data_IF_806021058692
#
_entry.id   IF_806021058692
#
_cell.length_a   1.000
_cell.length_b   1.000
_cell.length_c   1.000
_cell.angle_alpha   90.00
_cell.angle_beta   90.00
_cell.angle_gamma   90.00
#
_symmetry.space_group_name_H-M   'P 1'
#
loop_
_entity.id
_entity.type
_entity.pdbx_description
1 polymer ?
#
# COMPACT_ATOMS: atom_id res chain seq x y z
N UNK A 1 7.57 18.94 9.29
CA UNK A 1 6.41 18.84 10.55
C UNK A 1 5.23 18.51 10.78
N UNK A 2 4.22 18.69 9.65
CA UNK A 2 3.13 18.20 9.90
C UNK A 2 2.68 16.34 9.97
N UNK A 3 3.93 16.00 9.09
CA UNK A 3 4.23 14.26 8.95
C UNK A 3 4.33 14.04 10.43
N UNK A 4 5.34 14.37 10.70
CA UNK A 4 5.91 13.87 12.30
C UNK A 4 4.65 14.25 13.61
N UNK A 5 4.10 15.05 12.87
CA UNK A 5 3.35 15.81 14.45
C UNK A 5 2.07 14.36 14.21
N UNK A 6 1.42 14.20 12.98
CA UNK A 6 0.59 13.05 12.80
C UNK A 6 1.08 11.71 13.11
N UNK A 7 2.20 11.61 13.34
CA UNK A 7 3.27 10.25 13.44
C UNK A 7 2.83 10.26 14.95
N UNK A 8 3.32 11.21 15.54
CA UNK A 8 3.94 11.48 16.90
C UNK A 8 2.23 10.97 17.59
N UNK A 9 1.31 11.28 17.09
CA UNK A 9 -0.20 11.07 17.51
C UNK A 9 -0.90 9.20 17.20
N UNK A 10 -0.67 9.04 15.98
CA UNK A 10 -1.09 7.78 15.54
C UNK A 10 -0.42 6.25 15.67
N UNK A 11 1.21 6.52 15.84
CA UNK A 11 1.83 4.98 16.61
C UNK A 11 1.66 5.17 17.95
N UNK A 12 1.42 6.32 19.08
CA UNK A 12 0.90 5.69 20.55
C UNK A 12 -0.36 5.73 20.37
N UNK A 13 -1.40 5.83 19.78
CA UNK A 13 -2.47 5.29 19.80
C UNK A 13 -2.31 3.61 19.56
N UNK A 14 -1.99 3.64 18.11
CA UNK A 14 -2.03 1.89 18.18
C UNK A 14 -0.76 1.04 18.99
N UNK A 15 -0.23 1.59 19.61
CA UNK A 15 0.24 0.96 20.76
C UNK A 15 0.57 -0.38 20.39
N UNK A 16 1.93 -0.60 19.13
CA UNK A 16 2.39 -2.07 18.72
C UNK A 16 1.07 -3.19 18.82
N UNK A 17 0.11 -3.08 18.39
CA UNK A 17 -1.28 -3.69 17.98
C UNK A 17 -1.21 -4.64 16.94
N UNK A 18 -0.80 -4.23 16.40
CA UNK A 18 -0.21 -4.08 15.11
C UNK A 18 1.21 -3.39 14.53
N UNK A 19 2.03 -4.05 13.51
CA UNK A 19 3.06 -3.12 12.79
C UNK A 19 2.70 -2.14 12.07
N UNK A 20 3.25 -1.23 11.97
CA UNK A 20 3.14 -0.21 11.53
C UNK A 20 4.60 0.59 10.46
N UNK A 21 3.67 0.50 8.78
CA UNK A 21 4.88 1.11 7.99
C UNK A 21 4.68 2.04 7.57
N UNK A 22 6.11 3.20 8.15
CA UNK A 22 5.49 4.41 7.53
C UNK A 22 5.73 4.92 6.39
N UNK A 23 5.34 5.80 5.47
CA UNK A 23 5.63 6.12 3.75
C UNK A 23 6.67 7.43 4.32
N UNK A 24 8.05 7.11 3.70
CA UNK A 24 8.97 8.16 3.85
C UNK A 24 9.32 9.25 2.88
N UNK A 25 8.65 8.95 1.30
CA UNK A 25 9.47 9.12 0.70
C UNK A 25 9.05 10.53 0.25
N UNK A 26 9.85 11.20 -0.49
CA UNK A 26 10.28 12.18 -0.91
C UNK A 26 11.11 12.37 -2.00
N UNK A 27 10.92 14.02 -3.12
CA UNK A 27 12.06 14.18 -3.94
C UNK A 27 13.61 14.56 -3.43
N UNK A 28 13.41 14.69 -1.67
CA UNK A 28 15.01 15.28 -1.12
C UNK A 28 15.00 14.61 -0.35
N UNK A 29 16.41 13.60 -0.68
CA UNK A 29 16.29 12.86 0.33
C UNK A 29 16.58 12.95 1.70
N UNK A 30 17.32 13.80 2.36
CA UNK A 30 17.48 14.85 3.23
C UNK A 30 16.20 14.47 4.01
N UNK A 31 14.90 14.55 3.46
CA UNK A 31 13.81 14.90 4.02
C UNK A 31 13.12 13.16 4.12
N UNK A 32 13.80 12.26 3.70
CA UNK A 32 13.15 11.23 3.74
C UNK A 32 13.79 10.24 4.72
N UNK A 33 15.32 10.79 4.65
CA UNK A 33 16.08 10.17 5.70
C UNK A 33 15.76 10.75 7.21
N UNK A 34 15.39 11.79 7.37
CA UNK A 34 14.95 12.70 8.70
C UNK A 34 13.56 11.92 9.44
N UNK A 35 13.10 11.83 8.32
CA UNK A 35 11.61 11.29 8.69
C UNK A 35 11.45 9.77 8.90
N UNK A 36 12.33 8.95 7.97
CA UNK A 36 13.02 7.63 8.47
C UNK A 36 13.31 7.50 9.92
N UNK A 37 14.20 7.86 10.06
CA UNK A 37 14.65 7.83 11.51
C UNK A 37 14.00 8.59 12.46
N UNK A 38 12.90 9.37 12.10
CA UNK A 38 11.70 10.32 12.98
C UNK A 38 10.88 8.82 13.27
N UNK A 39 10.58 8.32 12.02
CA UNK A 39 9.53 7.09 12.27
C UNK A 39 9.96 5.66 13.56
N UNK A 40 11.36 5.59 12.82
CA UNK A 40 12.23 4.83 14.22
C UNK A 40 11.98 5.32 15.87
N UNK A 41 12.13 6.33 15.81
CA UNK A 41 12.54 6.88 17.00
C UNK A 41 11.17 6.77 17.64
N UNK A 42 10.21 6.60 17.25
CA UNK A 42 8.84 6.42 17.93
C UNK A 42 8.41 5.51 18.00
N UNK A 43 9.08 4.28 17.05
CA UNK A 43 8.32 2.92 17.49
C UNK A 43 7.90 2.20 15.97
N UNK A 44 8.18 2.89 14.96
CA UNK A 44 7.61 2.44 13.85
C UNK A 44 8.36 1.16 13.91
N UNK A 45 7.61 -0.16 13.00
CA UNK A 45 8.40 -1.35 12.87
C UNK A 45 9.01 -1.31 11.35
N UNK A 46 8.89 -0.58 10.51
CA UNK A 46 9.40 0.14 9.13
C UNK A 46 9.29 0.74 8.56
N UNK A 47 9.82 0.90 7.28
CA UNK A 47 9.41 2.37 6.88
C UNK A 47 9.32 1.69 5.00
N UNK A 48 8.69 2.78 4.74
CA UNK A 48 8.45 2.67 3.23
C UNK A 48 8.54 3.63 2.16
N UNK A 49 9.87 3.37 1.17
CA UNK A 49 10.15 4.48 0.29
C UNK A 49 10.11 4.30 -0.94
N UNK A 50 9.36 5.18 -1.96
CA UNK A 50 9.03 5.13 -3.22
C UNK A 50 10.35 6.29 -3.51
N UNK A 51 10.41 5.65 -5.01
CA UNK A 51 11.88 6.87 -5.52
C UNK A 51 11.03 8.18 -5.69
N UNK A 52 11.96 9.31 -5.79
CA UNK A 52 12.03 10.19 -6.25
C UNK A 52 11.11 10.99 -7.74
N UNK A 53 10.34 11.15 -7.55
CA UNK A 53 9.21 11.38 -8.98
C UNK A 53 9.09 12.75 -9.62
N UNK A 54 9.96 13.69 -9.47
CA UNK A 54 10.60 14.51 -10.22
C UNK A 54 11.21 14.74 -11.60
N UNK A 55 12.51 14.07 -11.00
CA UNK A 55 13.48 13.74 -11.76
C UNK A 55 13.77 12.43 -11.97
N UNK A 56 13.80 11.82 -12.55
CA UNK A 56 14.29 10.60 -13.39
C UNK A 56 15.53 10.11 -12.68
N UNK A 57 16.24 8.59 -12.05
CA UNK A 57 17.67 8.50 -11.64
C UNK A 57 18.13 7.46 -12.79
N UNK A 58 19.47 7.46 -12.48
CA UNK A 58 19.78 6.46 -13.51
C UNK A 58 20.03 5.15 -12.02
N UNK A 59 20.51 3.70 -12.71
CA UNK A 59 20.05 2.66 -11.58
C UNK A 59 21.08 2.75 -10.52
N UNK A 60 22.52 3.47 -11.06
CA UNK A 60 22.93 3.78 -10.17
C UNK A 60 22.82 4.87 -8.56
N UNK A 61 21.94 6.01 -9.26
CA UNK A 61 21.38 6.31 -8.83
C UNK A 61 19.93 6.09 -7.83
N UNK A 62 20.10 5.15 -8.18
CA UNK A 62 18.66 4.69 -7.35
C UNK A 62 18.76 3.75 -6.37
N UNK A 63 19.94 2.88 -6.61
CA UNK A 63 20.42 2.25 -6.08
C UNK A 63 20.88 3.16 -4.53
N UNK A 64 22.04 4.10 -4.45
CA UNK A 64 22.26 4.73 -3.59
C UNK A 64 21.49 5.84 -2.80
N UNK A 65 20.29 6.12 -3.59
CA UNK A 65 18.99 6.49 -3.00
C UNK A 65 18.73 5.61 -2.06
N UNK A 66 18.26 4.86 -2.44
CA UNK A 66 17.57 3.69 -1.70
C UNK A 66 18.24 3.14 -0.21
N UNK A 67 19.56 2.94 -0.64
CA UNK A 67 20.83 2.65 0.15
C UNK A 67 20.79 3.89 1.28
N UNK A 68 20.67 4.50 1.06
CA UNK A 68 21.64 5.52 2.18
C UNK A 68 19.80 6.12 2.90
N UNK A 69 18.81 5.51 2.48
CA UNK A 69 17.56 5.98 3.15
C UNK A 69 17.51 4.49 4.32
N UNK A 70 17.89 3.54 3.69
CA UNK A 70 18.30 2.09 4.06
C UNK A 70 19.50 1.86 5.60
N UNK A 71 20.23 2.37 5.08
CA UNK A 71 21.50 2.75 5.94
C UNK A 71 21.53 3.93 6.93
N UNK A 72 20.21 4.34 7.19
CA UNK A 72 19.94 5.45 8.09
C UNK A 72 19.11 4.74 9.39
N UNK A 73 18.49 3.73 9.38
CA UNK A 73 17.55 3.36 10.20
C UNK A 73 18.09 1.58 10.35
N UNK A 74 17.44 0.92 11.45
CA UNK A 74 17.76 -0.15 12.00
C UNK A 74 16.33 -0.99 11.40
N UNK A 75 15.58 -0.57 11.64
CA UNK A 75 14.54 -1.19 11.41
C UNK A 75 14.00 -1.36 9.71
N UNK A 76 13.00 -2.96 9.26
CA UNK A 76 12.47 -2.92 7.99
C UNK A 76 12.44 -1.59 7.03
N UNK A 77 13.19 -1.77 5.54
CA UNK A 77 12.77 -0.75 4.86
C UNK A 77 12.09 -1.51 3.76
N UNK A 78 10.87 -1.00 3.15
CA UNK A 78 10.43 -1.75 1.97
C UNK A 78 10.28 -0.72 0.77
N UNK A 79 10.40 -1.13 -0.70
CA UNK A 79 10.53 -0.87 -1.27
C UNK A 79 8.83 0.09 -1.79
N UNK A 80 8.76 1.18 -2.67
CA UNK A 80 7.49 0.97 -3.35
C UNK A 80 7.40 1.42 -4.60
N UNK A 81 7.12 0.69 -5.73
CA UNK A 81 7.19 0.55 -6.85
C UNK A 81 5.92 1.10 -7.38
N UNK A 82 5.65 2.56 -8.17
CA UNK A 82 4.76 2.67 -8.79
C UNK A 82 4.58 3.64 -9.60
N UNK A 83 4.99 3.06 -10.91
CA UNK A 83 5.76 4.00 -11.87
C UNK A 83 4.14 4.84 -12.94
N UNK A 84 3.10 4.36 -12.30
CA UNK A 84 1.92 5.10 -12.97
C UNK A 84 1.80 6.83 -12.61
N UNK A 85 2.63 7.15 -11.03
CA UNK A 85 2.86 8.16 -10.44
C UNK A 85 3.92 8.78 -10.70
N UNK A 86 5.12 7.76 -10.03
CA UNK A 86 6.81 8.38 -10.00
C UNK A 86 7.20 8.73 -11.40
N UNK A 87 6.30 8.14 -12.87
CA UNK A 87 6.82 8.09 -14.06
C UNK A 87 8.63 7.54 -14.13
N UNK A 88 8.87 6.46 -13.30
CA UNK A 88 9.88 5.25 -13.29
C UNK A 88 9.96 4.21 -12.93
N UNK A 89 9.74 3.80 -13.33
CA UNK A 89 9.95 2.31 -12.44
C UNK A 89 11.10 1.82 -11.66
N UNK A 90 10.63 1.01 -10.52
CA UNK A 90 12.36 0.26 -10.02
C UNK A 90 12.83 -0.90 -10.88
N UNK A 91 14.17 -0.75 -11.47
CA UNK A 91 13.79 -2.24 -12.12
C UNK A 91 14.56 -3.24 -11.17
N UNK A 92 14.63 -4.60 -11.87
CA UNK A 92 14.93 -5.76 -11.12
C UNK A 92 16.27 -5.66 -10.60
N UNK A 93 17.12 -5.43 -11.77
CA UNK A 93 18.37 -5.30 -11.78
C UNK A 93 18.66 -4.62 -10.01
N UNK A 94 17.62 -3.26 -10.25
CA UNK A 94 18.16 -2.48 -9.26
C UNK A 94 17.49 -3.20 -7.68
N UNK A 95 16.51 -3.93 -7.76
CA UNK A 95 15.96 -4.46 -6.41
C UNK A 95 16.48 -6.02 -6.23
N UNK A 96 17.39 -6.63 -7.25
CA UNK A 96 18.31 -7.25 -6.58
C UNK A 96 19.65 -6.55 -5.95
N UNK A 97 20.22 -5.91 -6.19
CA UNK A 97 21.38 -5.05 -5.86
C UNK A 97 21.17 -4.33 -4.50
N UNK A 98 20.20 -4.05 -4.34
CA UNK A 98 19.92 -3.72 -2.78
C UNK A 98 19.23 -4.82 -2.13
N UNK A 99 18.70 -5.62 -2.18
CA UNK A 99 18.54 -6.99 -1.14
C UNK A 99 19.94 -7.66 -1.24
N UNK A 100 20.96 -7.24 -1.55
CA UNK A 100 21.33 -8.19 -1.80
C UNK A 100 22.98 -7.49 -1.07
N UNK A 101 22.96 -5.91 -0.79
CA UNK A 101 23.48 -5.05 0.06
C UNK A 101 23.37 -5.23 1.28
N UNK A 102 21.74 -4.83 1.12
CA UNK A 102 20.96 -4.66 2.57
C UNK A 102 19.65 -5.25 3.05
N UNK A 103 20.62 -6.26 4.39
CA UNK A 103 19.48 -7.05 5.04
C UNK A 103 18.46 -6.56 5.39
N UNK A 104 18.22 -5.25 5.89
CA UNK A 104 17.13 -4.62 6.34
C UNK A 104 15.90 -4.43 4.84
N UNK A 105 16.38 -3.84 4.17
CA UNK A 105 15.49 -3.95 2.82
C UNK A 105 14.62 -5.42 2.72
N UNK A 106 13.46 -5.44 2.95
CA UNK A 106 12.58 -6.36 3.59
C UNK A 106 11.47 -6.90 2.57
N UNK A 107 11.17 -6.09 1.85
CA UNK A 107 10.22 -6.20 0.84
C UNK A 107 9.65 -4.86 -0.45
N UNK A 108 8.92 -5.05 -0.97
CA UNK A 108 8.59 -4.08 -2.06
C UNK A 108 6.71 -4.09 -2.46
N UNK A 109 6.20 -2.78 -2.11
CA UNK A 109 5.05 -2.55 -2.54
C UNK A 109 5.28 -2.46 -4.00
N UNK A 110 4.06 -3.37 -4.93
CA UNK A 110 4.40 -3.48 -6.24
C UNK A 110 2.61 -2.87 -6.71
N UNK A 111 2.77 -1.33 -7.33
CA UNK A 111 0.89 -0.48 -7.73
C UNK A 111 1.70 -0.51 -9.20
N UNK A 112 1.07 -1.51 -9.59
CA UNK A 112 1.48 -1.54 -11.50
C UNK A 112 0.46 -2.76 -11.67
N UNK A 113 -0.17 -2.35 -12.59
CA UNK A 113 -1.56 -2.78 -13.18
C UNK A 113 -0.91 -4.30 -14.20
N UNK A 114 0.33 -4.05 -14.57
CA UNK A 114 0.90 -5.63 -15.19
C UNK A 114 1.19 -7.09 -14.21
N UNK A 115 0.42 -7.50 -13.81
CA UNK A 115 0.73 -8.78 -12.98
C UNK A 115 1.91 -9.32 -13.42
N UNK A 116 2.37 -9.41 -14.95
CA UNK A 116 3.30 -10.27 -15.37
C UNK A 116 4.57 -9.92 -14.68
N UNK A 117 5.06 -8.64 -14.45
CA UNK A 117 5.78 -7.83 -13.73
C UNK A 117 5.90 -8.21 -11.88
N UNK A 118 4.93 -8.35 -11.16
CA UNK A 118 4.49 -8.39 -9.73
C UNK A 118 5.00 -9.80 -9.67
N UNK A 119 4.84 -10.96 -11.04
CA UNK A 119 4.88 -12.76 -11.10
C UNK A 119 6.67 -12.26 -11.32
N UNK A 120 7.17 -11.28 -11.87
CA UNK A 120 8.78 -11.59 -11.94
C UNK A 120 9.56 -11.30 -10.77
N UNK A 121 8.72 -10.23 -10.00
CA UNK A 121 9.55 -10.63 -8.98
C UNK A 121 9.39 -11.00 -7.88
N UNK A 122 8.35 -11.76 -7.61
CA UNK A 122 8.10 -12.70 -6.68
C UNK A 122 9.20 -13.93 -6.78
N UNK A 123 9.15 -14.72 -8.40
CA UNK A 123 10.17 -15.55 -8.69
C UNK A 123 11.43 -15.27 -8.65
N UNK A 124 11.94 -13.95 -8.76
CA UNK A 124 13.40 -13.65 -8.81
C UNK A 124 13.63 -13.40 -7.68
N UNK A 125 13.33 -12.69 -6.80
CA UNK A 125 13.73 -11.95 -5.64
C UNK A 125 13.25 -13.14 -4.94
N UNK A 126 12.38 -13.31 -4.57
CA UNK A 126 11.83 -14.89 -2.60
C UNK A 126 12.24 -15.91 -3.78
N UNK A 127 13.04 -16.42 -4.66
CA UNK A 127 13.61 -17.52 -4.96
C UNK A 127 15.35 -17.21 -4.49
N UNK A 128 15.63 -16.18 -4.21
CA UNK A 128 16.90 -16.05 -4.16
C UNK A 128 16.81 -15.37 -2.03
N UNK A 129 15.73 -14.78 -2.13
CA UNK A 129 16.34 -14.10 -0.82
C UNK A 129 14.93 -14.84 -0.32
N UNK A 130 15.10 -15.57 0.88
CA UNK A 130 13.82 -16.24 1.98
C UNK A 130 13.36 -15.08 2.76
N UNK A 131 12.13 -14.63 2.97
CA UNK A 131 11.95 -14.00 3.41
C UNK A 131 11.51 -11.91 2.75
N UNK A 132 12.11 -11.67 1.94
CA UNK A 132 11.59 -10.93 1.16
C UNK A 132 9.81 -10.70 0.90
N UNK A 133 9.50 -10.10 0.91
CA UNK A 133 7.78 -9.55 1.34
C UNK A 133 7.37 -9.01 -0.31
N UNK A 134 7.11 -9.43 -1.41
CA UNK A 134 6.47 -8.55 -1.87
C UNK A 134 4.82 -8.39 -1.88
N UNK A 135 3.95 -6.85 -1.67
CA UNK A 135 3.03 -6.82 -1.25
C UNK A 135 1.81 -6.35 -2.95
N UNK A 136 1.04 -7.12 -3.37
CA UNK A 136 0.72 -5.84 -4.56
C UNK A 136 -0.25 -4.57 -3.77
N UNK A 137 -0.93 -4.20 -4.72
CA UNK A 137 -1.55 -2.74 -4.64
C UNK A 137 -2.75 -2.52 -4.67
N UNK A 138 -3.39 -3.21 -6.16
CA UNK A 138 -4.82 -3.15 -6.80
C UNK A 138 -5.29 -4.56 -5.91
N UNK A 139 -6.72 -4.18 -5.48
CA UNK A 139 -7.52 -5.08 -4.38
C UNK A 139 -7.21 -6.76 -5.35
N UNK A 140 -8.07 -6.66 -6.72
CA UNK A 140 -8.07 -7.35 -7.52
C UNK A 140 -6.76 -8.40 -7.90
N UNK A 141 -5.40 -8.08 -7.45
CA UNK A 141 -4.19 -8.75 -7.43
C UNK A 141 -4.20 -9.67 -6.09
N UNK A 142 -5.18 -9.54 -5.53
CA UNK A 142 -4.92 -10.03 -3.69
C UNK A 142 -4.80 -11.71 -4.49
N UNK A 143 -5.77 -12.23 -4.60
CA UNK A 143 -5.92 -13.64 -5.23
C UNK A 143 -4.74 -13.85 -5.90
N UNK A 144 -4.70 -13.59 -7.03
CA UNK A 144 -3.23 -13.99 -7.91
C UNK A 144 -2.07 -13.74 -7.36
N UNK A 145 -1.87 -12.46 -6.51
CA UNK A 145 -0.73 -12.36 -6.10
C UNK A 145 -0.18 -13.71 -4.65
N UNK A 146 -1.38 -13.87 -3.81
CA UNK A 146 -1.15 -15.23 -3.40
C UNK A 146 -0.65 -16.05 -3.62
N UNK A 147 -1.50 -16.43 -5.03
CA UNK A 147 -1.05 -17.80 -5.02
C UNK A 147 0.08 -17.78 -6.07
N UNK A 148 0.84 -16.90 -6.11
CA UNK A 148 2.13 -16.76 -6.75
C UNK A 148 3.36 -16.47 -5.44
N UNK A 149 3.03 -16.46 -4.36
CA UNK A 149 3.82 -16.44 -3.33
C UNK A 149 3.89 -15.06 -2.66
N UNK A 150 2.69 -14.35 -3.32
CA UNK A 150 3.25 -12.50 -2.48
C UNK A 150 2.38 -12.79 -1.19
N UNK A 151 3.28 -12.01 -0.10
CA UNK A 151 3.62 -12.09 1.30
C UNK A 151 1.31 -10.90 1.30
N UNK A 152 0.70 -10.85 0.59
CA UNK A 152 -1.03 -10.36 1.30
C UNK A 152 -0.43 -9.16 -0.14
N UNK A 153 -1.70 -8.11 0.43
CA UNK A 153 -2.09 -6.49 -0.41
C UNK A 153 -2.04 -5.49 0.15
N UNK A 154 -1.26 -4.51 0.24
CA UNK A 154 -0.89 -3.04 0.50
C UNK A 154 -2.22 -2.29 -0.42
N UNK A 155 -3.44 -2.96 -0.39
CA UNK A 155 -4.65 -2.43 -1.03
C UNK A 155 -5.61 -0.69 -0.70
N UNK A 156 -5.87 0.04 -1.51
CA UNK A 156 -7.28 1.67 -0.73
C UNK A 156 -8.28 0.84 -0.40
N UNK A 157 -8.86 -0.41 -0.47
CA UNK A 157 -10.59 -0.43 -0.20
C UNK A 157 -10.28 -0.80 1.44
N UNK A 158 -8.96 -1.63 1.97
CA UNK A 158 -8.96 -1.89 3.19
C UNK A 158 -9.07 -0.72 4.12
N UNK A 159 -8.97 0.44 3.71
CA UNK A 159 -9.62 1.80 4.54
C UNK A 159 -10.93 1.66 5.05
N UNK A 160 -11.99 1.26 4.35
CA UNK A 160 -13.52 1.31 4.51
C UNK A 160 -14.18 -0.24 4.47
N UNK A 161 -12.98 -0.71 4.00
CA UNK A 161 -14.04 -2.38 3.51
C UNK A 161 -12.53 -3.54 3.80
N UNK A 162 -11.94 -3.38 5.53
CA UNK A 162 -10.87 -4.30 5.28
C UNK A 162 -11.53 -5.75 5.47
N UNK A 163 -12.78 -6.15 6.25
CA UNK A 163 -13.60 -7.27 6.24
C UNK A 163 -13.24 -7.93 4.65
N UNK A 164 -13.19 -7.74 3.81
CA UNK A 164 -13.20 -8.54 2.83
C UNK A 164 -11.67 -8.89 2.45
N UNK A 165 -10.82 -7.67 2.43
CA UNK A 165 -9.40 -8.97 1.93
C UNK A 165 -8.65 -9.84 3.44
N UNK A 166 -9.63 -9.13 4.40
CA UNK A 166 -9.15 -10.27 5.67
C UNK A 166 -9.71 -11.61 5.32
N UNK A 167 -11.15 -11.78 4.89
CA UNK A 167 -12.13 -12.89 5.13
C UNK A 167 -11.68 -13.51 3.94
N UNK A 168 -11.23 -12.99 2.32
CA UNK A 168 -10.13 -13.16 1.29
C UNK A 168 -8.94 -13.81 1.59
N UNK A 169 -8.45 -13.40 2.42
CA UNK A 169 -6.64 -14.11 2.70
C UNK A 169 -7.20 -15.14 3.64
N UNK A 170 -7.91 -15.53 4.64
CA UNK A 170 -8.76 -16.21 5.51
C UNK A 170 -8.66 -17.75 4.85
N UNK A 171 -9.76 -16.97 3.50
CA UNK A 171 -10.50 -18.58 2.61
C UNK A 171 -9.18 -19.00 2.16
N UNK A 172 -8.15 -17.76 1.72
CA UNK A 172 -6.87 -18.26 0.52
C UNK A 172 -6.25 -19.14 1.32
N UNK A 173 -6.01 -19.19 3.02
CA UNK A 173 -5.49 -19.76 3.66
C UNK A 173 -5.28 -21.41 4.06
N UNK A 174 -6.98 -21.48 4.50
CA UNK A 174 -7.78 -22.72 4.77
C UNK A 174 -8.13 -23.16 3.05
N UNK A 175 -7.71 -22.86 2.19
CA UNK A 175 -8.40 -23.06 1.07
C UNK A 175 -9.64 -23.31 0.92
N UNK A 176 -10.78 -22.32 1.24
CA UNK A 176 -12.13 -22.54 0.77
C UNK A 176 -12.56 -21.95 -0.15
N UNK A 177 -11.69 -22.15 -1.48
CA UNK A 177 -12.40 -21.75 -3.18
C UNK A 177 -13.83 -21.37 -3.45
N UNK A 178 -15.08 -21.92 -2.27
CA UNK A 178 -15.96 -20.99 -2.93
C UNK A 178 -16.37 -19.55 -1.74
N UNK A 179 -15.55 -19.54 -0.72
CA UNK A 179 -15.31 -18.27 -0.48
C UNK A 179 -14.80 -17.39 -1.26
N UNK A 180 -13.39 -17.97 -1.59
CA UNK A 180 -12.46 -17.32 -2.25
C UNK A 180 -12.75 -16.55 -3.13
N UNK A 181 -14.15 -17.66 -4.60
CA UNK A 181 -14.53 -17.05 -5.53
C UNK A 181 -15.49 -15.86 -5.16
N UNK A 182 -16.47 -16.07 -4.18
CA UNK A 182 -17.40 -14.89 -4.03
C UNK A 182 -16.85 -13.45 -3.31
N UNK A 183 -15.65 -13.59 -2.37
CA UNK A 183 -14.77 -12.48 -2.07
C UNK A 183 -14.21 -12.15 -3.39
N UNK A 184 -13.60 -12.71 -3.58
CA UNK A 184 -12.89 -12.54 -5.14
C UNK A 184 -13.68 -11.15 -5.81
N UNK A 185 -15.00 -11.68 -5.82
CA UNK A 185 -15.85 -11.54 -6.89
C UNK A 185 -16.53 -9.61 -6.18
N UNK A 186 -16.76 -9.86 -5.38
CA UNK A 186 -17.01 -8.22 -4.28
C UNK A 186 -15.78 -7.31 -4.34
N UNK A 187 -14.45 -8.04 -4.27
CA UNK A 187 -13.87 -7.30 -4.27
C UNK A 187 -13.12 -6.74 -5.36
N UNK A 188 -13.28 -7.31 -6.54
CA UNK A 188 -13.24 -7.19 -8.01
C UNK A 188 -14.33 -5.89 -8.08
N UNK A 189 -15.57 -6.15 -8.19
CA UNK A 189 -16.51 -5.09 -7.84
C UNK A 189 -16.28 -3.62 -7.74
N UNK A 190 -15.31 -4.19 -6.34
CA UNK A 190 -15.31 -2.61 -5.32
C UNK A 190 -14.11 -2.14 -6.18
N UNK A 191 -13.47 -1.85 -6.68
CA UNK A 191 -12.52 -1.54 -8.24
C UNK A 191 -13.14 -0.30 -8.96
N UNK A 192 -14.78 -0.21 -9.26
CA UNK A 192 -15.22 0.64 -9.45
C UNK A 192 -15.29 1.89 -8.60
N UNK A 193 -14.76 1.93 -7.53
CA UNK A 193 -14.44 2.85 -6.70
C UNK A 193 -13.21 3.76 -7.26
N UNK A 194 -12.12 3.64 -7.74
CA UNK A 194 -11.09 3.91 -8.02
C UNK A 194 -11.44 5.03 -9.38
N UNK A 195 -12.77 4.69 -9.97
CA UNK A 195 -13.46 5.76 -11.19
C UNK A 195 -14.00 6.88 -10.73
N UNK A 196 -14.41 6.50 -9.91
CA UNK A 196 -15.01 8.04 -9.33
C UNK A 196 -14.64 9.32 -9.36
N UNK A 197 -13.43 9.48 -8.66
CA UNK A 197 -12.66 10.73 -8.70
C UNK A 197 -11.69 10.61 -9.53
N UNK A 198 -10.74 11.37 -10.38
CA UNK A 198 -9.25 11.86 -10.50
C UNK A 198 -8.28 11.55 -9.77
N UNK A 199 -8.76 11.90 -8.34
CA UNK A 199 -7.94 11.95 -7.02
C UNK A 199 -8.69 10.62 -5.87
N UNK A 200 -8.17 9.71 -5.43
CA UNK A 200 -8.03 8.46 -4.88
C UNK A 200 -8.55 9.04 -3.44
N UNK A 201 -7.94 10.16 -3.14
CA UNK A 201 -8.16 10.50 -1.40
C UNK A 201 -9.05 11.43 -1.02
N UNK A 202 -10.07 11.77 -2.16
CA UNK A 202 -11.59 12.26 -2.13
C UNK A 202 -11.96 10.92 -2.02
N UNK A 203 -12.18 10.09 -2.42
CA UNK A 203 -13.23 9.16 -2.57
C UNK A 203 -12.83 8.21 -2.12
N UNK A 204 -11.49 7.60 -0.79
CA UNK A 204 -11.15 6.69 0.02
C UNK A 204 -11.84 7.70 1.25
N UNK A 205 -11.65 8.75 1.47
CA UNK A 205 -12.07 9.62 2.66
C UNK A 205 -13.51 9.28 2.82
N UNK A 206 -14.36 9.62 1.98
CA UNK A 206 -15.67 9.59 1.47
C UNK A 206 -15.92 8.11 2.19
N UNK A 207 -15.20 7.22 1.48
CA UNK A 207 -15.60 5.83 1.84
C UNK A 207 -15.53 5.19 3.41
N UNK A 208 -14.19 6.11 3.99
CA UNK A 208 -14.10 5.86 4.91
C UNK A 208 -15.23 6.71 6.13
N UNK A 209 -15.84 7.82 5.98
CA UNK A 209 -16.74 8.51 6.47
C UNK A 209 -18.37 7.85 6.48
N UNK A 210 -18.24 7.68 5.08
CA UNK A 210 -19.60 6.79 5.15
C UNK A 210 -19.38 5.47 5.48
N UNK A 211 -18.56 4.68 6.22
CA UNK A 211 -18.64 3.21 6.61
C UNK A 211 -18.81 3.35 8.13
N UNK A 212 -17.65 4.33 8.53
CA UNK A 212 -17.50 4.34 10.01
C UNK A 212 -17.94 5.45 10.62
N UNK A 213 -18.02 6.78 10.33
CA UNK A 213 -18.59 7.98 10.84
C UNK A 213 -20.18 7.99 10.55
N UNK A 214 -20.39 7.84 9.47
CA UNK A 214 -22.13 8.22 8.93
C UNK A 214 -22.11 9.89 8.82
N UNK A 215 -20.58 10.83 8.98
CA UNK A 215 -20.71 11.68 9.08
C UNK A 215 -19.97 12.12 7.05
N UNK A 216 -20.47 13.66 7.17
CA UNK A 216 -19.75 14.41 5.65
C UNK A 216 -18.57 14.32 5.34
N UNK A 217 -17.91 13.63 4.63
CA UNK A 217 -16.18 13.97 4.64
C UNK A 217 -15.80 15.60 4.73
N UNK A 218 -15.28 15.51 5.91
CA UNK A 218 -14.33 16.83 6.33
C UNK A 218 -13.25 17.22 5.18
N UNK A 219 -13.27 16.56 4.07
CA UNK A 219 -12.92 17.08 2.87
C UNK A 219 -11.70 16.38 2.99
N UNK A 220 -10.71 16.93 1.54
CA UNK A 220 -9.04 16.94 1.26
C UNK A 220 -8.69 18.13 1.42
N UNK A 221 -7.17 18.10 1.26
CA UNK A 221 -6.24 19.32 1.33
C UNK A 221 -6.40 19.93 -0.25
N UNK A 222 -6.36 20.97 -0.43
CA UNK A 222 -6.34 21.50 -1.61
C UNK A 222 -4.73 20.76 -2.22
N UNK A 223 -4.62 20.74 -4.11
CA UNK A 223 -5.68 20.71 -4.63
C UNK A 223 -7.02 20.06 -4.63
N UNK A 224 -6.75 18.43 -4.29
CA UNK A 224 -7.42 17.71 -4.07
C UNK A 224 -9.28 17.82 -3.50
N UNK A 225 -9.28 19.03 -2.86
CA UNK A 225 -10.57 19.38 -2.19
C UNK A 225 -11.58 19.59 -2.78
N UNK A 226 -11.56 19.64 -4.13
CA UNK A 226 -12.93 19.60 -5.04
C UNK A 226 -13.45 18.02 -4.54
N UNK A 227 -14.94 18.13 -4.43
CA UNK A 227 -15.95 16.59 -4.09
C UNK A 227 -17.09 16.61 -5.65
N UNK A 228 -16.95 15.89 -5.79
CA UNK A 228 -18.21 16.16 -7.32
C UNK A 228 -19.14 15.73 -6.53
N UNK A 229 -20.46 16.07 -6.52
CA UNK A 229 -21.95 16.29 -5.85
C UNK A 229 -22.25 15.09 -5.64
N UNK A 230 -21.69 14.16 -6.34
CA UNK A 230 -22.63 12.60 -6.73
C UNK A 230 -21.60 11.77 -5.66
N UNK A 231 -20.26 12.43 -4.90
CA UNK A 231 -18.97 11.17 -4.95
C UNK A 231 -19.91 10.69 -4.14
N UNK A 232 -20.11 10.98 -2.95
CA UNK A 232 -20.86 10.37 -1.46
C UNK A 232 -22.12 9.35 -1.84
N UNK A 233 -22.75 10.03 -3.08
CA UNK A 233 -23.77 9.03 -3.52
C UNK A 233 -23.29 7.78 -4.23
N UNK A 234 -22.33 8.02 -5.26
CA UNK A 234 -21.43 6.45 -5.93
C UNK A 234 -20.95 5.75 -4.56
N UNK A 235 -20.07 6.11 -4.09
CA UNK A 235 -19.50 5.58 -2.96
C UNK A 235 -20.25 5.10 -1.98
N UNK A 236 -21.29 5.58 -1.87
CA UNK A 236 -22.57 4.67 -0.76
C UNK A 236 -23.23 3.50 -1.33
N UNK A 237 -23.60 3.76 -2.69
CA UNK A 237 -23.98 2.50 -2.97
C UNK A 237 -23.34 1.70 -3.77
N UNK A 238 -21.64 1.21 -3.89
CA UNK A 238 -20.89 0.46 -3.81
C UNK A 238 -20.70 0.13 -2.58
N UNK A 239 -20.41 0.62 -1.42
CA UNK A 239 -20.32 -0.39 -0.24
C UNK A 239 -21.32 -1.27 0.46
N UNK A 240 -22.47 -0.35 0.17
CA UNK A 240 -23.82 -1.25 0.50
C UNK A 240 -24.20 -1.86 -0.31
N UNK A 241 -23.98 -2.08 -1.74
CA UNK A 241 -23.95 -3.56 -2.58
C UNK A 241 -23.08 -4.46 -2.06
N UNK A 242 -21.78 -3.85 -1.59
CA UNK A 242 -20.84 -4.75 -1.15
C UNK A 242 -21.43 -5.48 0.49
N UNK A 243 -22.34 -4.77 1.23
CA UNK A 243 -22.41 -5.26 2.64
C UNK A 243 -23.60 -6.02 2.55
N UNK A 244 -24.74 -5.65 1.39
CA UNK A 244 -25.41 -6.82 1.45
C UNK A 244 -25.49 -7.85 0.29
N UNK A 245 -24.47 -8.50 0.08
CA UNK A 245 -23.73 -9.38 -0.25
C UNK A 245 -23.25 -10.39 0.64
N UNK A 246 -22.79 -9.56 2.13
CA UNK A 246 -22.51 -10.83 2.84
C UNK A 246 -21.08 -10.67 3.10
N UNK A 247 -20.27 -9.30 3.57
CA UNK A 247 -18.90 -9.81 3.59
C UNK A 247 -18.55 -10.00 5.39
N UNK A 248 -19.10 -9.93 6.02
CA UNK A 248 -19.03 -10.02 7.34
C UNK A 248 -19.01 -12.01 7.82
N UNK A 249 -18.36 -12.35 8.20
CA UNK A 249 -18.29 -13.58 8.60
C UNK A 249 -19.47 -13.35 10.26
N UNK A 250 -20.08 -13.99 10.81
CA UNK A 250 -20.58 -14.55 11.81
C UNK A 250 -19.90 -14.75 12.71
#
# INVERSE_FOLDING_TARGET
MKKKQYLGNLIPHINNRIPVLVGVGNTVLKESIDLAKYAESIGAQGIMAVNPYYWKLSNEQMIEYFSEIANAVSIDTYLYNIPQLTKQEIPLEVITALVESHRNIRGIKETVADFGRIRKVVNVIQERYSGFAVFTAFDEHLVNGYMIGAAGSINGTANFLPEVSVNLLKALQTSDFNTVQKLHRQLSSLMEIYDINTSLFSTFKEGVYYRWFNEQSTGVRKPFSIYEKETRKKVGKIIDSIIEQGVFNE
#
